data_IF_425947712269
#
_entry.id   IF_425947712269
#
_cell.length_a   1.000
_cell.length_b   1.000
_cell.length_c   1.000
_cell.angle_alpha   90.00
_cell.angle_beta   90.00
_cell.angle_gamma   90.00
#
_symmetry.space_group_name_H-M   'P 1'
#
loop_
_entity.id
_entity.type
_entity.pdbx_description
1 polymer ?
#
# COMPACT_ATOMS: atom_id res chain seq x y z
N UNK A 1 16.93 1.27 -1.37
CA UNK A 1 16.02 0.37 -0.79
C UNK A 1 16.04 1.22 0.29
N UNK A 2 16.28 1.15 1.18
CA UNK A 2 16.13 2.25 2.71
C UNK A 2 15.80 3.56 2.76
N UNK A 3 17.06 4.44 2.10
CA UNK A 3 16.60 5.57 1.78
C UNK A 3 15.65 6.18 1.12
N UNK A 4 15.40 5.23 0.30
CA UNK A 4 13.85 5.77 -0.50
C UNK A 4 13.06 4.97 0.24
N UNK A 5 12.64 4.25 0.77
CA UNK A 5 11.65 3.73 2.21
C UNK A 5 11.53 5.00 2.97
N UNK A 6 12.63 5.63 3.58
CA UNK A 6 13.01 6.69 4.50
C UNK A 6 11.80 8.26 3.52
N UNK A 7 12.12 8.15 2.63
CA UNK A 7 11.58 9.26 1.39
C UNK A 7 10.41 9.31 1.27
N UNK A 8 10.26 8.02 0.68
CA UNK A 8 8.22 7.60 0.27
C UNK A 8 7.67 7.89 1.69
N UNK A 9 8.58 7.42 3.07
CA UNK A 9 7.52 7.45 4.50
C UNK A 9 7.43 9.33 4.76
N UNK A 10 8.81 10.37 4.54
CA UNK A 10 8.93 11.70 4.32
C UNK A 10 7.86 12.13 3.28
N UNK A 11 6.82 11.33 2.59
CA UNK A 11 6.14 12.05 1.11
C UNK A 11 6.91 12.82 0.73
N UNK A 12 8.04 12.18 0.01
CA UNK A 12 8.89 12.74 -1.15
C UNK A 12 8.07 12.44 -2.73
N UNK A 13 7.90 13.83 -2.69
CA UNK A 13 7.20 14.11 -3.96
C UNK A 13 7.97 13.20 -5.60
N UNK A 14 9.03 13.78 -5.14
CA UNK A 14 10.09 13.70 -6.46
C UNK A 14 10.36 11.91 -7.04
N UNK A 15 10.37 11.42 -5.25
CA UNK A 15 10.36 9.91 -5.56
C UNK A 15 9.35 9.34 -5.93
N UNK A 16 7.78 10.02 -5.56
CA UNK A 16 7.02 8.85 -6.35
C UNK A 16 7.13 8.63 -7.98
N UNK A 17 7.01 10.25 -8.49
CA UNK A 17 7.52 10.76 -9.71
C UNK A 17 8.62 9.59 -10.42
N UNK A 18 9.18 9.77 -9.90
CA UNK A 18 10.49 8.73 -10.15
C UNK A 18 10.33 7.30 -10.26
N UNK A 19 9.79 6.71 -8.80
CA UNK A 19 9.58 5.30 -9.12
C UNK A 19 8.37 5.03 -9.85
N UNK A 20 7.36 5.64 -10.09
CA UNK A 20 6.58 5.39 -11.15
C UNK A 20 6.91 5.65 -12.34
N UNK A 21 7.74 6.32 -13.20
CA UNK A 21 7.82 6.50 -15.02
C UNK A 21 9.17 4.96 -14.70
N UNK A 22 9.84 4.63 -13.84
CA UNK A 22 11.00 3.80 -13.91
C UNK A 22 10.73 2.52 -13.63
N UNK A 23 10.47 1.66 -14.47
CA UNK A 23 10.07 0.22 -14.72
C UNK A 23 11.03 -0.86 -13.67
N UNK A 24 11.96 -0.17 -13.71
CA UNK A 24 13.14 -0.43 -12.84
C UNK A 24 12.92 -1.07 -11.46
N UNK A 25 11.94 -0.10 -10.67
CA UNK A 25 11.66 0.17 -9.40
C UNK A 25 10.05 -0.89 -9.25
N UNK A 26 9.73 -1.48 -10.03
CA UNK A 26 8.54 -2.84 -9.87
C UNK A 26 9.37 -4.27 -8.88
N UNK A 27 10.47 -4.41 -8.73
CA UNK A 27 11.02 -5.72 -7.83
C UNK A 27 11.72 -4.86 -6.73
N UNK A 28 11.60 -3.92 -6.65
CA UNK A 28 12.26 -2.97 -5.54
C UNK A 28 10.74 -2.56 -4.63
N UNK A 29 9.65 -2.27 -5.40
CA UNK A 29 8.49 -1.93 -4.32
C UNK A 29 7.69 -3.16 -4.51
N UNK A 30 8.07 -4.30 -4.99
CA UNK A 30 7.23 -5.35 -4.48
C UNK A 30 8.60 -5.94 -3.34
N UNK A 31 9.74 -5.82 -2.90
CA UNK A 31 10.51 -6.48 -1.86
C UNK A 31 10.30 -5.25 -0.74
N UNK A 32 9.77 -4.12 -0.93
CA UNK A 32 9.27 -3.22 0.35
C UNK A 32 7.91 -3.74 1.01
N UNK A 33 7.00 -4.20 -0.31
CA UNK A 33 5.82 -4.67 0.15
C UNK A 33 6.02 -6.13 1.04
N UNK A 34 6.65 -6.57 0.90
CA UNK A 34 7.48 -7.90 1.51
C UNK A 34 7.81 -7.60 2.70
N UNK A 35 8.87 -6.56 3.21
CA UNK A 35 9.67 -6.35 4.21
C UNK A 35 8.86 -6.01 5.35
N UNK A 36 7.71 -4.72 4.91
CA UNK A 36 7.10 -4.09 5.44
C UNK A 36 6.04 -5.41 5.93
N UNK A 37 5.22 -5.86 4.88
CA UNK A 37 3.97 -7.36 5.52
C UNK A 37 5.20 -8.01 6.99
N UNK A 38 6.23 -8.82 6.36
CA UNK A 38 7.00 -9.14 7.52
C UNK A 38 7.08 -8.63 8.53
N UNK A 39 7.46 -7.15 8.84
CA UNK A 39 7.78 -6.75 9.98
C UNK A 39 6.46 -6.24 10.88
N UNK A 40 5.24 -5.95 10.11
CA UNK A 40 4.09 -6.19 10.58
C UNK A 40 3.28 -7.32 10.73
N UNK A 41 3.79 -8.02 10.28
CA UNK A 41 3.11 -9.42 11.26
C UNK A 41 3.81 -9.74 12.10
N UNK A 42 5.29 -9.89 11.92
CA UNK A 42 5.86 -9.40 13.57
C UNK A 42 5.53 -9.12 14.68
N UNK A 43 5.37 -7.76 14.38
CA UNK A 43 4.50 -7.20 15.84
C UNK A 43 3.45 -7.28 15.90
N UNK A 44 2.81 -8.24 14.90
CA UNK A 44 1.49 -8.53 15.43
C UNK A 44 1.68 -10.26 15.95
N UNK A 45 2.33 -11.02 15.79
CA UNK A 45 2.79 -12.45 16.42
C UNK A 45 3.05 -11.83 18.01
N UNK A 46 3.93 -11.03 17.90
CA UNK A 46 4.49 -10.23 19.38
C UNK A 46 3.37 -10.09 20.37
N UNK A 47 1.96 -9.79 20.22
CA UNK A 47 0.79 -9.50 20.86
C UNK A 47 0.06 -11.03 21.57
N UNK A 48 -0.62 -10.91 22.37
CA UNK A 48 -0.87 -12.60 23.29
C UNK A 48 -2.18 -12.83 22.36
N UNK A 49 -2.03 -14.34 22.28
CA UNK A 49 -3.09 -14.83 21.46
C UNK A 49 -3.20 -15.37 20.02
N UNK A 50 -2.47 -14.40 19.29
CA UNK A 50 -1.74 -14.60 18.39
C UNK A 50 -0.92 -15.48 17.65
N UNK A 51 -1.25 -16.07 16.29
CA UNK A 51 -0.45 -17.22 15.43
C UNK A 51 0.74 -16.97 14.89
N UNK A 52 1.81 -17.36 14.98
CA UNK A 52 3.20 -17.22 13.91
C UNK A 52 2.77 -16.82 12.49
N UNK A 53 2.40 -18.42 12.10
CA UNK A 53 1.77 -19.14 10.91
C UNK A 53 0.95 -17.98 9.90
N UNK A 54 -0.10 -17.79 10.99
CA UNK A 54 -1.18 -16.88 10.72
C UNK A 54 -0.78 -15.01 9.85
N UNK A 55 -0.18 -14.69 11.22
CA UNK A 55 0.42 -13.47 11.00
C UNK A 55 1.43 -13.06 9.96
N UNK A 56 2.16 -13.75 10.52
CA UNK A 56 3.94 -13.46 9.18
C UNK A 56 3.34 -14.18 7.78
N UNK A 57 3.39 -15.32 7.90
CA UNK A 57 3.36 -16.49 6.33
C UNK A 57 1.99 -15.96 5.64
N UNK A 58 0.78 -16.06 6.42
CA UNK A 58 -0.19 -15.77 5.70
C UNK A 58 -0.69 -14.56 5.92
N UNK A 59 -0.19 -13.54 6.50
CA UNK A 59 0.08 -11.78 6.31
C UNK A 59 0.90 -11.59 5.42
N UNK A 60 1.95 -12.02 5.03
CA UNK A 60 2.73 -11.62 3.94
C UNK A 60 1.92 -12.17 2.49
N UNK A 61 1.71 -12.87 2.35
CA UNK A 61 0.95 -13.84 1.05
C UNK A 61 -0.41 -12.52 1.16
N UNK A 62 -1.02 -12.67 2.03
CA UNK A 62 -2.23 -11.45 2.14
C UNK A 62 -2.19 -9.98 1.35
N UNK A 63 -0.68 -9.63 2.02
CA UNK A 63 -0.12 -8.20 1.53
C UNK A 63 0.25 -8.15 0.22
N UNK A 64 1.09 -8.73 -0.31
CA UNK A 64 1.23 -9.33 -1.78
C UNK A 64 0.43 -8.98 -2.62
N UNK A 65 -1.09 -10.38 -2.19
CA UNK A 65 -1.96 -10.44 -3.16
C UNK A 65 -2.91 -9.14 -3.05
N UNK A 66 -3.18 -8.65 -2.20
CA UNK A 66 -3.90 -7.09 -1.51
C UNK A 66 -3.15 -5.49 -2.22
N UNK A 67 -1.87 -6.08 -2.05
CA UNK A 67 -1.33 -5.15 -3.15
C UNK A 67 -1.45 -4.95 -3.92
N UNK A 68 -1.59 -6.30 -5.49
CA UNK A 68 -1.84 -6.24 -6.39
C UNK A 68 -3.19 -5.57 -6.52
N UNK A 69 -4.07 -6.07 -5.98
CA UNK A 69 -5.46 -6.14 -5.90
C UNK A 69 -6.41 -4.74 -5.87
N UNK A 70 -5.19 -4.13 -4.62
CA UNK A 70 -5.30 -2.45 -4.21
C UNK A 70 -5.07 -1.43 -5.83
N UNK A 71 -3.69 -2.09 -6.09
CA UNK A 71 -3.19 -0.96 -7.30
C UNK A 71 -4.56 -1.42 -8.69
N UNK A 72 -4.59 -2.63 -9.11
CA UNK A 72 -5.62 -2.64 -9.80
C UNK A 72 -6.85 -1.32 -9.85
N UNK A 73 -7.65 -1.61 -8.55
CA UNK A 73 -9.09 -0.91 -8.36
C UNK A 73 -8.01 0.86 -8.18
N UNK A 74 -7.19 0.67 -7.48
CA UNK A 74 -6.94 2.32 -7.39
C UNK A 74 -6.80 2.78 -8.65
N UNK A 75 -6.08 1.83 -9.38
CA UNK A 75 -6.15 2.47 -10.78
C UNK A 75 -7.24 2.89 -11.81
N UNK A 76 -7.80 1.76 -11.55
CA UNK A 76 -9.25 1.84 -12.50
C UNK A 76 -9.69 3.46 -12.15
N UNK A 77 -10.23 3.05 -10.32
CA UNK A 77 -10.73 4.26 -10.17
C UNK A 77 -10.48 5.54 -10.32
N UNK A 78 -8.98 5.70 -10.31
CA UNK A 78 -8.25 7.23 -10.32
C UNK A 78 -8.45 7.11 -11.65
N UNK A 79 -8.46 6.23 -13.12
CA UNK A 79 -8.71 7.06 -14.09
C UNK A 79 -9.97 6.93 -14.23
N UNK A 80 -10.98 6.48 -13.71
CA UNK A 80 -12.58 6.98 -13.69
C UNK A 80 -12.28 8.58 -13.47
N UNK A 81 -11.70 9.22 -12.46
CA UNK A 81 -11.49 10.59 -11.98
C UNK A 81 -11.23 11.38 -13.06
N UNK A 82 -9.81 10.89 -14.21
CA UNK A 82 -9.22 11.38 -15.21
C UNK A 82 -7.70 11.33 -14.47
N UNK A 83 -7.38 10.58 -13.92
CA UNK A 83 -6.24 9.94 -14.31
C UNK A 83 -5.62 9.40 -15.33
N UNK A 84 -4.18 9.01 -15.29
CA UNK A 84 -3.53 9.22 -16.76
C UNK A 84 -2.62 7.35 -16.54
N UNK A 85 -2.21 7.30 -15.21
CA UNK A 85 -1.49 5.94 -15.09
C UNK A 85 -1.81 5.36 -16.01
N UNK A 86 -1.03 3.47 -16.13
CA UNK A 86 -1.17 2.69 -15.93
C UNK A 86 -0.71 1.57 -14.39
N UNK A 87 -1.57 0.07 -14.72
CA UNK A 87 -1.44 -0.50 -13.51
C UNK A 87 0.04 -0.57 -12.80
N UNK A 88 0.91 -0.49 -13.33
CA UNK A 88 2.06 -1.05 -13.20
C UNK A 88 2.70 0.20 -12.52
N UNK A 89 2.58 1.42 -13.47
CA UNK A 89 2.92 2.55 -12.03
C UNK A 89 2.24 2.57 -10.98
N UNK A 90 1.02 2.21 -10.68
CA UNK A 90 0.02 2.07 -9.71
C UNK A 90 0.64 1.24 -8.55
N UNK A 91 1.71 0.10 -9.02
CA UNK A 91 2.16 -1.03 -8.31
C UNK A 91 2.94 -0.38 -7.98
N UNK A 92 3.96 0.02 -8.48
CA UNK A 92 5.07 0.87 -7.97
C UNK A 92 4.97 1.86 -6.89
N UNK A 93 4.06 3.01 -7.27
CA UNK A 93 4.28 4.44 -5.88
C UNK A 93 3.48 3.24 -4.96
N UNK A 94 2.72 2.75 -5.22
CA UNK A 94 1.71 2.31 -4.14
C UNK A 94 2.52 1.27 -3.16
N UNK A 95 3.55 0.39 -3.80
CA UNK A 95 4.43 -0.04 -3.04
C UNK A 95 5.49 0.30 -1.79
N UNK A 96 5.59 1.81 -3.06
CA UNK A 96 6.71 2.79 -2.00
C UNK A 96 5.90 3.43 -0.81
N UNK A 97 4.75 3.41 -0.94
CA UNK A 97 3.95 3.84 0.22
C UNK A 97 3.13 3.21 1.18
N UNK A 98 3.71 2.07 0.76
CA UNK A 98 3.53 0.46 2.42
C UNK A 98 4.69 0.99 2.93
N UNK A 99 5.39 1.87 2.67
CA UNK A 99 7.06 1.79 3.41
C UNK A 99 6.80 2.14 5.10
N UNK A 100 5.94 3.02 5.78
CA UNK A 100 5.71 3.26 6.75
C UNK A 100 4.85 1.79 8.31
N UNK A 101 4.72 1.26 7.29
CA UNK A 101 3.71 0.02 7.74
C UNK A 101 5.20 -0.76 8.03
N UNK A 102 5.98 -0.36 8.03
CA UNK A 102 7.47 -1.05 8.55
C UNK A 102 7.31 -0.88 10.25
N UNK A 103 6.72 0.35 10.90
CA UNK A 103 6.38 0.49 12.07
C UNK A 103 5.61 -0.46 12.66
N UNK A 104 4.95 -1.21 12.37
CA UNK A 104 4.37 -2.34 12.78
C UNK A 104 4.77 -3.22 13.98
N UNK A 105 6.33 -3.13 13.27
CA UNK A 105 6.97 -4.01 14.40
C UNK A 105 6.96 -4.08 15.69
N UNK A 106 7.25 -2.24 15.81
CA UNK A 106 6.26 -1.96 17.29
C UNK A 106 5.64 -2.39 17.76
N UNK A 107 5.45 -3.32 18.86
CA UNK A 107 3.59 -3.89 19.16
C UNK A 107 3.21 -2.73 19.96
N UNK A 108 1.79 -2.98 19.99
CA UNK A 108 0.54 -1.56 19.95
C UNK A 108 0.69 -0.60 19.32
N UNK A 109 1.40 0.12 19.56
CA UNK A 109 1.05 1.66 18.73
C UNK A 109 1.75 1.33 17.09
N UNK A 110 2.51 0.48 17.10
CA UNK A 110 3.21 0.65 15.65
C UNK A 110 2.55 0.34 14.43
N UNK A 111 1.46 -0.48 14.43
CA UNK A 111 0.23 -0.63 13.58
C UNK A 111 -0.30 0.19 13.41
N UNK A 112 -1.23 1.18 14.36
CA UNK A 112 -1.81 2.26 14.43
C UNK A 112 -1.12 3.12 13.59
N UNK A 113 0.29 3.65 14.14
CA UNK A 113 0.94 4.60 13.36
C UNK A 113 1.15 4.43 12.04
N UNK A 114 1.94 3.62 11.63
CA UNK A 114 2.63 3.39 10.70
C UNK A 114 1.42 2.73 9.61
N UNK A 115 -0.18 2.25 9.55
CA UNK A 115 -1.48 2.27 8.98
C UNK A 115 -1.76 3.14 8.81
N UNK A 116 -1.80 4.75 9.78
CA UNK A 116 -2.60 6.00 9.64
C UNK A 116 -1.37 6.33 8.51
N UNK A 117 -0.37 6.48 8.68
CA UNK A 117 0.66 6.83 7.80
C UNK A 117 0.80 6.71 6.62
N UNK A 118 1.16 5.09 6.19
CA UNK A 118 0.67 4.60 5.35
C UNK A 118 -0.33 5.26 4.02
N UNK A 119 -1.40 5.29 4.87
CA UNK A 119 -2.77 5.90 3.91
C UNK A 119 -2.54 7.55 3.84
N UNK A 120 -1.67 8.17 4.10
CA UNK A 120 -1.45 9.87 3.84
C UNK A 120 -0.03 9.33 2.86
N UNK A 121 0.69 8.37 2.84
CA UNK A 121 1.90 7.92 1.46
C UNK A 121 1.45 7.48 0.59
N UNK A 122 -0.09 6.97 0.70
CA UNK A 122 -1.09 6.61 0.05
C UNK A 122 -1.51 7.37 -1.35
N UNK A 123 -2.42 8.91 -0.45
CA UNK A 123 -2.99 9.81 -0.88
C UNK A 123 -1.82 10.57 -1.84
N UNK A 124 -0.66 10.80 -1.19
CA UNK A 124 0.76 11.27 -2.05
C UNK A 124 0.84 10.91 -3.15
N UNK A 125 1.36 9.19 -3.08
CA UNK A 125 1.52 8.13 -4.23
C UNK A 125 0.31 7.98 -5.19
N UNK A 126 -0.48 8.11 -4.90
CA UNK A 126 -1.85 8.10 -5.69
C UNK A 126 -1.80 9.77 -6.86
N UNK A 127 -1.61 10.38 -5.87
CA UNK A 127 -1.85 12.33 -6.26
C UNK A 127 -0.82 11.95 -7.68
N UNK A 128 0.44 11.36 -7.64
CA UNK A 128 1.71 11.67 -8.37
C UNK A 128 1.45 10.85 -9.31
N UNK A 129 1.24 9.43 -8.60
CA UNK A 129 0.89 8.37 -9.69
C UNK A 129 -0.57 8.42 -10.60
N UNK A 130 -1.35 9.30 -10.71
CA UNK A 130 -2.21 9.50 -11.55
C UNK A 130 -2.52 11.35 -12.65
N UNK A 131 -1.23 11.80 -12.03
CA UNK A 131 -1.13 12.91 -12.27
C UNK A 131 -2.39 14.00 -12.30
N UNK A 132 -2.65 14.16 -10.94
CA UNK A 132 -4.23 14.65 -10.32
C UNK A 132 -4.28 15.32 -9.24
N UNK A 133 -5.29 16.12 -9.11
CA UNK A 133 -5.17 17.18 -7.66
C UNK A 133 -5.24 16.19 -6.11
N UNK A 134 -4.70 16.55 -5.21
CA UNK A 134 -5.13 15.65 -4.05
C UNK A 134 -6.61 15.39 -3.53
N UNK A 135 -7.14 16.27 -4.13
CA UNK A 135 -9.25 15.87 -3.78
C UNK A 135 -9.57 14.67 -4.61
N UNK A 136 -8.90 14.51 -5.98
CA UNK A 136 -9.15 13.34 -6.49
C UNK A 136 -8.21 12.37 -5.70
N UNK A 137 -6.70 12.31 -5.86
CA UNK A 137 -6.42 11.30 -5.03
C UNK A 137 -7.20 10.89 -4.00
N UNK A 138 -8.08 11.27 -2.73
CA UNK A 138 -8.91 11.46 -1.67
C UNK A 138 -9.72 10.11 -1.64
N UNK A 139 -10.33 11.12 -3.29
CA UNK A 139 -12.12 10.92 -3.78
C UNK A 139 -11.52 9.26 -3.96
N UNK A 140 -10.33 9.08 -5.26
CA UNK A 140 -9.83 7.50 -5.28
C UNK A 140 -9.60 6.35 -4.28
N UNK A 141 -8.93 7.09 -3.19
CA UNK A 141 -8.89 5.89 -2.28
C UNK A 141 -10.14 5.60 -1.38
N UNK A 142 -10.92 6.70 -1.41
CA UNK A 142 -12.13 6.57 -0.35
C UNK A 142 -13.29 5.64 -1.58
N UNK A 143 -13.44 5.13 -2.87
CA UNK A 143 -14.26 4.42 -3.45
C UNK A 143 -13.52 3.20 -3.95
N UNK A 144 -12.09 3.50 -4.12
CA UNK A 144 -11.49 2.07 -4.30
C UNK A 144 -11.59 1.28 -3.05
N UNK A 145 -11.38 2.11 -1.68
CA UNK A 145 -11.74 1.05 -0.02
C UNK A 145 -13.05 0.69 -0.47
N UNK A 146 -14.33 1.30 -0.84
CA UNK A 146 -15.55 0.87 -0.79
C UNK A 146 -15.73 -0.21 -1.40
N UNK A 147 -14.97 -0.16 -2.91
CA UNK A 147 -15.25 -1.50 -3.51
C UNK A 147 -14.45 -2.56 -3.74
N UNK A 148 -12.87 -2.31 -2.64
CA UNK A 148 -12.41 -3.39 -1.80
C UNK A 148 -13.31 -4.31 -0.92
N UNK A 149 -13.46 -3.23 0.33
CA UNK A 149 -14.74 -3.67 1.18
C UNK A 149 -15.86 -4.59 0.27
N UNK A 150 -16.89 -4.07 -0.06
CA UNK A 150 -17.51 -5.24 -1.17
C UNK A 150 -17.34 -6.31 -1.63
N UNK A 151 -16.28 -5.98 -2.65
CA UNK A 151 -15.86 -7.10 -3.32
C UNK A 151 -15.31 -8.19 -2.44
N UNK A 152 -14.48 -8.17 -1.04
CA UNK A 152 -14.32 -8.81 -0.03
C UNK A 152 -15.75 -9.07 0.81
N UNK A 153 -16.62 -8.26 1.07
CA UNK A 153 -17.97 -9.20 1.84
C UNK A 153 -18.64 -9.98 1.05
N UNK A 154 -18.84 -9.45 -0.49
CA UNK A 154 -19.44 -10.40 -1.22
C UNK A 154 -18.36 -12.10 -1.49
N UNK A 155 -17.48 -12.05 -1.50
CA UNK A 155 -16.55 -13.13 -1.51
C UNK A 155 -16.62 -13.86 -0.38
N UNK A 156 -16.65 -13.23 0.95
CA UNK A 156 -16.84 -13.63 2.41
C UNK A 156 -18.57 -14.78 2.19
N UNK A 157 -19.21 -14.33 1.29
CA UNK A 157 -21.07 -14.61 1.62
C UNK A 157 -21.14 -16.31 0.58
N UNK A 158 -20.15 -16.09 0.04
CA UNK A 158 -20.08 -17.08 -1.31
C UNK A 158 -20.03 -18.19 -0.57
N UNK A 159 -18.69 -17.98 0.00
CA UNK A 159 -17.32 -19.43 0.54
C UNK A 159 -17.88 -19.31 1.81
#
# INVERSE_FOLDING_TARGET
>A
MLQRMIRAARLDVDLYETVEHDRGYTGEAFTIVVVTALLWGLGQWMLPGTKFWGSVVGGVIGAVVGWVIWAIITNIVGKQLGGTSDTGEMLRVLGYSSSPMALGIVPGIGHLVGGVWALVAAVVAVRQGQDFSTGKAVGTLIIGFIVYVVARGILGWIF
#
